data_IF_307344368701
#
_entry.id   IF_307344368701
#
_cell.length_a   1.000
_cell.length_b   1.000
_cell.length_c   1.000
_cell.angle_alpha   90.00
_cell.angle_beta   90.00
_cell.angle_gamma   90.00
#
_symmetry.space_group_name_H-M   'P 1'
#
loop_
_entity.id
_entity.type
_entity.pdbx_description
1 polymer ?
#
# COMPACT_ATOMS: atom_id res chain seq x y z
N UNK A 1 -5.88 -11.73 -33.46
CA UNK A 1 -5.57 -9.98 -33.94
C UNK A 1 -4.70 -10.27 -32.21
N UNK A 2 -3.77 -9.93 -32.05
CA UNK A 2 -2.46 -9.82 -31.25
C UNK A 2 -2.69 -8.05 -30.48
N UNK A 3 -2.75 -8.09 -29.70
CA UNK A 3 -2.65 -6.52 -29.01
C UNK A 3 -1.27 -6.98 -28.42
N UNK A 4 -0.13 -6.06 -29.34
CA UNK A 4 0.98 -5.54 -28.73
C UNK A 4 0.82 -4.60 -28.40
N UNK A 5 0.97 -4.98 -26.46
CA UNK A 5 1.08 -3.89 -25.41
C UNK A 5 2.65 -3.11 -25.25
N UNK A 6 2.70 -2.26 -26.09
CA UNK A 6 4.12 -1.66 -26.09
C UNK A 6 4.36 -1.50 -24.65
N UNK A 7 5.08 -1.94 -23.98
CA UNK A 7 5.57 -1.67 -22.99
C UNK A 7 6.18 0.08 -23.33
N UNK A 8 5.77 0.94 -23.14
CA UNK A 8 6.19 2.27 -22.95
C UNK A 8 5.88 2.63 -21.50
N UNK A 9 7.47 2.62 -20.98
CA UNK A 9 7.37 2.92 -19.67
C UNK A 9 7.26 4.65 -19.26
N UNK A 10 5.84 4.54 -19.13
CA UNK A 10 5.31 6.26 -19.16
C UNK A 10 6.27 6.90 -17.99
N UNK A 11 6.74 8.11 -18.49
CA UNK A 11 7.89 9.18 -17.57
C UNK A 11 7.02 9.37 -16.46
N UNK A 12 7.45 9.13 -15.06
CA UNK A 12 6.50 10.34 -14.25
C UNK A 12 7.21 11.78 -14.36
N UNK A 13 5.91 12.08 -14.48
CA UNK A 13 5.33 13.40 -14.44
C UNK A 13 6.41 14.33 -12.76
N UNK A 14 6.25 15.42 -13.70
CA UNK A 14 7.00 16.27 -12.12
C UNK A 14 6.37 16.56 -11.10
N UNK A 15 4.59 16.15 -11.05
CA UNK A 15 3.47 16.62 -10.60
C UNK A 15 3.70 15.15 -9.60
N UNK A 16 4.05 14.03 -10.77
CA UNK A 16 4.10 12.38 -9.44
C UNK A 16 4.97 12.73 -8.75
N UNK A 17 6.53 13.12 -9.04
CA UNK A 17 7.26 13.31 -7.98
C UNK A 17 7.14 14.46 -6.72
N UNK A 18 6.49 15.41 -7.33
CA UNK A 18 6.51 16.43 -6.29
C UNK A 18 5.06 15.80 -5.35
N UNK A 19 4.30 15.02 -5.55
CA UNK A 19 3.43 14.42 -4.68
C UNK A 19 4.23 13.66 -3.83
N UNK A 20 4.96 12.49 -4.07
CA UNK A 20 5.95 11.97 -3.73
C UNK A 20 6.56 12.67 -2.65
N UNK A 21 7.48 13.76 -2.85
CA UNK A 21 8.41 13.95 -2.27
C UNK A 21 7.38 14.95 -0.96
N UNK A 22 6.16 15.23 -1.19
CA UNK A 22 5.42 15.66 0.06
C UNK A 22 4.86 14.81 0.65
N UNK A 23 4.55 13.33 0.02
CA UNK A 23 3.79 12.88 1.20
C UNK A 23 5.73 12.16 1.59
N UNK A 24 6.51 11.89 1.51
CA UNK A 24 7.85 11.65 2.29
C UNK A 24 7.98 12.60 3.54
N UNK A 25 7.94 13.55 3.35
CA UNK A 25 8.05 14.55 4.33
C UNK A 25 6.70 14.87 5.49
N UNK A 26 5.52 14.79 4.74
CA UNK A 26 4.21 14.63 5.45
C UNK A 26 4.15 13.64 6.51
N UNK A 27 4.48 12.44 5.77
CA UNK A 27 4.57 11.01 7.09
C UNK A 27 5.29 11.52 8.25
N UNK A 28 6.93 12.76 8.37
CA UNK A 28 7.21 12.75 9.51
C UNK A 28 6.44 14.31 10.60
N UNK A 29 6.13 15.28 9.54
CA UNK A 29 5.32 15.71 10.50
C UNK A 29 4.05 15.11 11.95
N UNK A 30 4.04 14.38 11.62
CA UNK A 30 2.61 13.90 12.36
C UNK A 30 3.24 13.58 14.04
N UNK A 31 2.06 13.52 14.64
CA UNK A 31 2.71 13.92 16.43
C UNK A 31 2.75 12.50 16.92
N UNK A 32 2.39 12.66 18.09
CA UNK A 32 2.88 11.81 19.57
C UNK A 32 1.83 10.39 19.12
N UNK A 33 0.29 10.80 18.50
CA UNK A 33 -0.32 9.62 18.95
C UNK A 33 -0.59 9.02 17.35
N UNK A 34 -0.48 7.55 17.34
CA UNK A 34 0.22 6.88 16.20
C UNK A 34 -1.08 6.35 15.23
N UNK A 35 -2.41 6.70 16.49
CA UNK A 35 -3.30 6.11 15.99
C UNK A 35 -4.36 7.58 15.33
N UNK A 36 -4.18 8.46 15.70
CA UNK A 36 -4.86 9.84 15.14
C UNK A 36 -3.96 10.03 14.08
N UNK A 37 -2.44 10.02 14.46
CA UNK A 37 -1.86 9.86 12.90
C UNK A 37 -2.44 9.34 11.64
N UNK A 38 -2.02 7.79 12.01
CA UNK A 38 -2.69 6.69 11.00
C UNK A 38 -4.25 7.24 10.05
N UNK A 39 -5.27 7.56 11.15
CA UNK A 39 -6.58 8.31 10.49
C UNK A 39 -6.39 9.04 9.75
N UNK A 40 -5.72 10.66 10.45
CA UNK A 40 -4.96 11.50 9.81
C UNK A 40 -4.55 11.42 7.99
N UNK A 41 -3.69 10.73 8.02
CA UNK A 41 -3.16 9.59 6.68
C UNK A 41 -4.31 9.72 5.76
N UNK A 42 -4.94 8.66 6.41
CA UNK A 42 -6.35 7.84 5.59
C UNK A 42 -7.32 9.50 4.74
N UNK A 43 -7.81 10.27 6.20
CA UNK A 43 -8.52 11.43 5.74
C UNK A 43 -7.46 12.51 4.26
N UNK A 44 -6.39 12.49 4.86
CA UNK A 44 -6.05 13.30 4.43
C UNK A 44 -5.94 12.67 2.26
N UNK A 45 -5.30 11.42 2.17
CA UNK A 45 -5.65 10.65 1.59
C UNK A 45 -7.07 10.64 0.10
N UNK A 46 -7.45 10.67 1.31
CA UNK A 46 -9.09 10.86 0.95
C UNK A 46 -9.50 12.20 0.02
N UNK A 47 -8.97 12.72 0.82
CA UNK A 47 -9.43 14.19 0.21
C UNK A 47 -8.86 14.56 -0.43
N UNK A 48 -7.48 14.17 -0.88
CA UNK A 48 -6.71 14.68 -2.17
C UNK A 48 -7.33 13.47 -3.57
N UNK A 49 -7.56 12.39 -3.39
CA UNK A 49 -8.21 11.70 -4.64
C UNK A 49 -9.43 11.97 -4.51
N UNK A 50 -9.96 12.70 -3.77
CA UNK A 50 -11.43 13.15 -4.40
C UNK A 50 -11.05 15.02 -5.01
N UNK A 51 -10.31 15.49 -4.55
CA UNK A 51 -9.65 16.67 -4.77
C UNK A 51 -9.40 16.35 -6.52
N UNK A 52 -7.91 15.79 -6.60
CA UNK A 52 -7.00 15.27 -7.64
C UNK A 52 -7.62 14.24 -9.02
N UNK A 53 -8.63 13.60 -8.24
CA UNK A 53 -9.47 11.98 -9.08
C UNK A 53 -7.97 11.20 -9.09
N UNK A 54 -8.51 9.92 -9.87
CA UNK A 54 -8.11 8.34 -10.17
C UNK A 54 -6.23 8.67 -10.24
N UNK A 55 -5.80 9.83 -11.16
CA UNK A 55 -4.50 10.36 -11.54
C UNK A 55 -3.64 10.62 -10.01
N UNK A 56 -4.30 11.14 -9.22
CA UNK A 56 -3.55 11.14 -7.42
C UNK A 56 -3.08 9.93 -7.19
N UNK A 57 -3.85 8.73 -7.47
CA UNK A 57 -4.12 7.97 -7.08
C UNK A 57 -3.50 6.89 -7.14
N UNK A 58 -3.15 6.91 -8.66
CA UNK A 58 -1.89 6.41 -9.56
C UNK A 58 -0.63 6.94 -8.88
N UNK A 59 -0.68 8.14 -8.74
CA UNK A 59 0.86 8.78 -8.81
C UNK A 59 1.07 8.18 -7.73
N UNK A 60 0.24 7.79 -6.43
CA UNK A 60 0.48 7.24 -5.53
C UNK A 60 1.34 5.78 -5.36
N UNK A 61 0.24 4.95 -6.22
CA UNK A 61 0.59 3.61 -6.16
C UNK A 61 2.00 2.82 -7.11
N UNK A 62 2.00 3.87 -8.59
CA UNK A 62 3.56 3.79 -8.63
C UNK A 62 4.61 4.05 -7.44
N UNK A 63 4.70 4.40 -6.74
CA UNK A 63 5.72 4.75 -6.04
C UNK A 63 5.91 4.17 -4.36
N UNK A 64 4.29 4.39 -3.82
CA UNK A 64 4.41 3.85 -2.61
C UNK A 64 4.88 2.53 -2.24
N UNK A 65 5.26 1.49 -3.25
CA UNK A 65 5.72 0.24 -2.86
C UNK A 65 7.43 0.07 -2.20
N UNK A 66 8.16 1.37 -2.56
CA UNK A 66 9.36 1.68 -1.87
C UNK A 66 9.18 2.81 -0.48
N UNK A 67 9.60 2.31 0.43
CA UNK A 67 10.14 3.24 1.68
C UNK A 67 11.45 4.19 1.56
N UNK A 68 10.92 5.53 1.91
CA UNK A 68 12.65 5.88 1.71
C UNK A 68 13.70 5.91 2.57
N UNK A 69 14.61 5.72 1.74
CA UNK A 69 15.91 5.17 2.52
C UNK A 69 16.08 5.96 4.00
N UNK A 70 15.53 7.29 4.34
CA UNK A 70 15.77 8.33 5.05
C UNK A 70 14.91 8.25 6.54
N UNK A 71 14.31 7.30 6.34
CA UNK A 71 13.33 6.08 7.66
C UNK A 71 14.05 5.55 8.16
N UNK A 72 14.08 5.32 9.28
CA UNK A 72 14.62 4.65 10.13
C UNK A 72 14.17 3.53 10.25
N UNK A 73 15.06 2.14 10.66
CA UNK A 73 14.08 0.70 11.23
C UNK A 73 13.36 0.94 12.68
N UNK A 74 12.44 0.03 12.31
CA UNK A 74 11.69 0.14 13.34
C UNK A 74 11.02 1.33 13.77
N UNK A 75 11.02 2.89 13.08
CA UNK A 75 10.37 3.93 13.77
C UNK A 75 9.24 4.55 13.02
N UNK A 76 8.86 5.52 14.06
CA UNK A 76 7.41 6.06 14.01
C UNK A 76 7.20 6.56 12.70
N UNK A 77 8.06 7.15 11.76
CA UNK A 77 7.53 7.22 10.45
C UNK A 77 7.73 6.29 9.14
N UNK A 78 8.44 4.70 9.52
CA UNK A 78 8.47 3.72 8.95
C UNK A 78 6.83 2.93 9.49
N UNK A 79 6.54 2.99 10.49
CA UNK A 79 5.29 2.21 10.96
C UNK A 79 4.39 3.23 10.22
N UNK A 80 4.19 4.54 10.21
CA UNK A 80 3.31 5.31 9.46
C UNK A 80 3.30 5.23 8.20
N UNK A 81 4.53 5.14 7.53
CA UNK A 81 4.32 4.47 6.25
C UNK A 81 3.27 3.56 5.37
N UNK A 82 3.50 2.64 6.51
CA UNK A 82 2.90 1.14 6.11
C UNK A 82 1.44 1.64 6.66
N UNK A 83 1.35 2.50 7.52
CA UNK A 83 -0.30 2.94 7.57
C UNK A 83 -0.91 3.23 5.94
N UNK A 84 0.18 4.34 5.56
CA UNK A 84 -0.10 5.05 4.36
C UNK A 84 -0.50 4.13 3.31
N UNK A 85 0.73 3.10 3.06
CA UNK A 85 -0.06 1.75 1.89
C UNK A 85 -1.36 1.03 2.29
N UNK A 86 -1.62 1.17 3.36
CA UNK A 86 -2.76 0.29 3.83
C UNK A 86 -3.96 0.87 3.42
N UNK A 87 -4.19 2.33 3.66
CA UNK A 87 -4.53 3.43 3.58
C UNK A 87 -4.82 3.39 1.70
N UNK A 88 -3.99 3.64 1.00
CA UNK A 88 -3.88 3.43 -0.78
C UNK A 88 -4.89 2.25 -0.67
N UNK A 89 -4.44 1.26 -0.66
CA UNK A 89 -4.51 -0.49 -0.64
C UNK A 89 -6.27 -0.21 -0.59
N UNK A 90 -6.88 -0.06 0.66
CA UNK A 90 -8.25 0.75 0.91
C UNK A 90 -8.82 1.31 -0.44
N UNK A 91 -8.15 2.77 -0.83
CA UNK A 91 -9.10 3.92 -1.55
C UNK A 91 -8.93 2.65 -3.21
N UNK A 92 -7.66 2.17 -3.10
CA UNK A 92 -7.69 1.45 -4.53
C UNK A 92 -8.87 0.17 -4.91
N UNK A 93 -8.87 -0.33 -3.48
CA UNK A 93 -10.28 -1.15 -3.96
C UNK A 93 -11.55 -0.92 -3.94
N UNK A 94 -11.52 0.44 -2.90
CA UNK A 94 -13.13 1.24 -3.45
C UNK A 94 -13.21 1.91 -5.02
N UNK A 95 -11.80 2.13 -5.40
CA UNK A 95 -12.06 2.51 -6.50
C UNK A 95 -12.63 1.55 -7.55
N UNK A 96 -11.86 0.49 -7.32
CA UNK A 96 -12.76 -0.28 -8.61
C UNK A 96 -14.07 -1.20 -8.20
N UNK A 97 -14.69 -0.29 -7.14
CA UNK A 97 -15.99 -0.58 -7.08
C UNK A 97 -16.46 -2.08 -5.87
N UNK A 98 -15.06 -1.95 -4.91
CA UNK A 98 -15.53 -2.70 -3.72
C UNK A 98 -15.83 -1.92 -2.54
N UNK A 99 -16.25 -2.54 -1.39
CA UNK A 99 -16.60 -1.69 -0.17
C UNK A 99 -15.38 -2.35 0.49
N UNK A 100 -14.58 -0.94 0.89
CA UNK A 100 -13.05 -1.60 1.41
C UNK A 100 -12.79 -1.00 3.28
N UNK A 101 -12.11 -1.12 4.06
CA UNK A 101 -11.77 -0.40 5.21
C UNK A 101 -9.99 -1.11 5.53
N UNK A 102 -9.89 0.06 5.91
CA UNK A 102 -8.77 -0.67 6.56
C UNK A 102 -8.80 -0.74 8.62
N UNK A 103 -8.03 -2.29 8.81
CA UNK A 103 -8.58 -2.70 9.89
C UNK A 103 -7.70 -2.18 11.17
N UNK A 104 -8.28 -1.67 12.15
CA UNK A 104 -7.69 -1.28 13.53
C UNK A 104 -7.03 -1.98 14.32
N UNK A 105 -7.43 -3.71 14.33
CA UNK A 105 -6.56 -4.80 14.95
C UNK A 105 -4.90 -4.87 14.79
N UNK A 106 -4.64 -4.78 15.98
CA UNK A 106 -3.00 -5.10 16.27
C UNK A 106 -2.75 -6.61 16.12
N UNK A 107 -2.12 -6.86 15.38
CA UNK A 107 -1.40 -8.22 15.50
C UNK A 107 -2.21 -9.44 14.63
N UNK A 108 -1.65 -10.75 14.22
CA UNK A 108 -2.31 -11.64 13.84
C UNK A 108 -3.92 -11.24 12.81
N UNK A 109 -3.58 -10.24 12.23
CA UNK A 109 -5.11 -9.41 11.26
C UNK A 109 -4.12 -9.16 9.95
N UNK A 110 -5.02 -8.41 8.85
CA UNK A 110 -4.62 -8.29 7.54
C UNK A 110 -4.75 -7.26 8.16
N UNK A 111 -4.42 -5.70 6.52
CA UNK A 111 -4.15 -4.73 7.11
C UNK A 111 -5.51 -4.36 6.80
N UNK A 112 -6.21 -5.03 5.65
CA UNK A 112 -7.61 -3.84 4.60
C UNK A 112 -8.68 -5.55 5.09
N UNK A 113 -9.65 -5.29 4.39
CA UNK A 113 -10.41 -6.26 3.89
C UNK A 113 -11.65 -5.16 3.40
N UNK A 114 -12.04 -6.56 2.73
CA UNK A 114 -12.88 -5.60 1.05
C UNK A 114 -13.90 -6.68 0.85
N UNK A 115 -15.20 -6.50 0.30
CA UNK A 115 -16.59 -6.97 -0.07
C UNK A 115 -16.76 -6.05 -1.18
N UNK A 116 -17.77 -7.37 -2.31
CA UNK A 116 -18.27 -6.33 -3.09
C UNK A 116 -18.73 -7.57 -4.57
N UNK A 117 -19.93 -7.54 -5.13
CA UNK A 117 -19.88 -8.27 -6.40
C UNK A 117 -19.19 -10.19 -6.43
N UNK A 118 -20.00 -10.00 -5.30
CA UNK A 118 -19.50 -11.82 -5.21
C UNK A 118 -17.67 -11.99 -4.73
N UNK A 119 -17.08 -10.77 -4.23
CA UNK A 119 -15.83 -10.55 -3.82
C UNK A 119 -15.86 -10.70 -2.12
N UNK A 120 -14.72 -11.41 -1.71
CA UNK A 120 -14.71 -10.96 -0.23
C UNK A 120 -13.43 -11.57 0.14
N UNK A 121 -12.17 -10.56 0.52
CA UNK A 121 -11.34 -11.06 0.68
C UNK A 121 -10.57 -9.78 1.92
N UNK A 122 -9.40 -10.72 2.52
CA UNK A 122 -8.78 -9.67 3.26
C UNK A 122 -7.46 -9.40 2.39
N UNK A 123 -6.68 -8.59 2.92
CA UNK A 123 -5.47 -7.67 1.84
C UNK A 123 -4.25 -7.25 3.05
N UNK A 124 -3.22 -7.88 2.38
CA UNK A 124 -1.83 -6.70 3.15
C UNK A 124 -0.96 -5.76 1.90
N UNK A 125 -0.73 -4.79 2.72
CA UNK A 125 0.22 -4.06 1.49
C UNK A 125 1.85 -4.28 1.77
N UNK A 126 2.39 -4.36 1.31
CA UNK A 126 4.08 -4.48 1.57
C UNK A 126 5.45 -3.50 0.80
N UNK A 127 5.43 -2.82 1.44
CA UNK A 127 6.68 -2.21 0.91
C UNK A 127 8.32 -2.44 1.47
N UNK A 128 9.01 -2.31 0.41
CA UNK A 128 10.57 -2.61 0.42
C UNK A 128 11.44 -1.04 0.55
N UNK A 129 12.35 -1.19 0.89
CA UNK A 129 13.95 -0.39 0.63
C UNK A 129 14.13 -0.45 -0.57
N UNK A 130 14.55 0.33 -1.02
CA UNK A 130 15.68 -0.06 -2.69
C UNK A 130 16.82 -0.82 -1.99
N UNK A 131 17.52 -0.44 -0.92
CA UNK A 131 18.33 -1.11 -0.36
C UNK A 131 17.97 -2.86 0.40
N UNK A 132 16.80 -3.02 0.35
CA UNK A 132 16.98 -4.15 0.98
C UNK A 132 17.30 -5.22 -0.08
N UNK A 133 18.15 -6.02 0.75
CA UNK A 133 18.85 -6.86 -0.23
C UNK A 133 18.15 -8.30 -0.15
N UNK A 134 18.05 -8.83 0.87
CA UNK A 134 17.31 -9.98 1.24
C UNK A 134 15.86 -10.47 1.32
N UNK A 135 14.82 -10.88 0.40
CA UNK A 135 13.65 -10.99 0.63
C UNK A 135 13.02 -12.25 1.15
N UNK A 136 12.90 -12.98 2.54
CA UNK A 136 12.95 -14.02 3.14
C UNK A 136 11.21 -14.38 2.84
N UNK A 137 11.22 -15.42 2.34
CA UNK A 137 9.50 -15.92 2.29
C UNK A 137 8.51 -15.51 3.26
N UNK A 138 9.34 -15.52 4.68
CA UNK A 138 8.49 -15.39 5.43
C UNK A 138 7.82 -13.31 5.87
N UNK A 139 8.45 -12.96 4.83
CA UNK A 139 8.49 -11.10 5.03
C UNK A 139 6.73 -11.15 4.22
N UNK A 140 6.94 -11.80 3.27
CA UNK A 140 5.51 -11.98 2.50
C UNK A 140 4.07 -12.45 3.34
N UNK A 141 4.16 -13.36 4.60
CA UNK A 141 3.28 -13.70 5.60
C UNK A 141 2.07 -14.91 4.68
N UNK A 142 2.79 -15.40 3.65
CA UNK A 142 1.86 -16.32 3.01
C UNK A 142 0.61 -16.89 4.01
N UNK A 143 1.85 -17.80 4.76
CA UNK A 143 0.66 -18.51 5.25
C UNK A 143 -0.48 -17.91 6.38
N UNK A 144 0.28 -16.96 7.16
CA UNK A 144 -0.11 -15.87 8.26
C UNK A 144 -1.81 -15.65 7.68
N UNK A 145 -1.20 -14.61 6.38
CA UNK A 145 -2.00 -14.42 5.45
C UNK A 145 -3.91 -15.45 4.82
N UNK A 146 -3.22 -16.96 5.27
CA UNK A 146 -4.38 -17.77 5.07
C UNK A 146 -5.53 -18.02 6.00
N UNK A 147 -5.09 -17.59 7.32
CA UNK A 147 -5.34 -17.49 8.65
C UNK A 147 -6.39 -16.47 8.62
N UNK A 148 -6.01 -15.62 8.62
CA UNK A 148 -6.16 -14.22 8.72
C UNK A 148 -7.36 -13.78 8.00
N UNK A 149 -7.82 -14.56 7.38
CA UNK A 149 -8.79 -14.62 5.91
C UNK A 149 -10.11 -14.62 6.90
N UNK A 150 -10.28 -15.10 8.70
CA UNK A 150 -11.53 -14.80 9.16
C UNK A 150 -12.61 -15.35 8.78
N UNK A 151 -12.97 -16.51 8.03
CA UNK A 151 -14.27 -16.54 6.95
C UNK A 151 -14.16 -15.98 5.51
N UNK A 152 -13.29 -15.05 5.19
CA UNK A 152 -13.48 -14.72 3.55
C UNK A 152 -12.72 -15.62 2.88
N UNK A 153 -12.88 -15.82 1.54
CA UNK A 153 -13.08 -16.32 0.68
C UNK A 153 -11.27 -16.61 0.19
N UNK A 154 -10.77 -14.71 -0.19
CA UNK A 154 -9.62 -14.60 -0.64
C UNK A 154 -8.72 -13.93 0.38
N UNK A 155 -7.51 -14.02 0.03
CA UNK A 155 -6.14 -13.12 1.06
C UNK A 155 -5.16 -12.67 -0.32
N UNK A 156 -4.81 -12.07 -0.41
CA UNK A 156 -4.48 -10.87 -1.38
C UNK A 156 -3.39 -10.37 -0.52
N UNK A 157 -1.85 -10.46 -0.99
CA UNK A 157 -0.74 -9.96 -0.93
C UNK A 157 -0.38 -8.91 -2.28
N UNK A 158 -0.76 -7.30 -1.59
CA UNK A 158 0.25 -6.18 -2.76
C UNK A 158 1.35 -5.44 -2.09
N UNK A 159 2.67 -5.92 -3.47
CA UNK A 159 4.00 -6.08 -3.27
C UNK A 159 4.56 -5.28 -4.53
N UNK A 160 6.00 -4.90 -4.63
CA UNK A 160 6.18 -3.97 -5.74
C UNK A 160 7.16 -5.38 -6.24
N UNK A 161 6.16 -5.55 -7.85
CA UNK A 161 6.99 -6.67 -8.74
C UNK A 161 8.35 -6.71 -8.44
N UNK A 162 9.53 -5.84 -8.22
CA UNK A 162 10.52 -6.05 -8.87
C UNK A 162 11.47 -6.44 -7.40
N UNK A 163 10.46 -6.54 -6.39
CA UNK A 163 11.07 -7.08 -5.21
C UNK A 163 10.70 -8.82 -5.01
N UNK A 164 9.86 -9.24 -5.90
CA UNK A 164 9.52 -10.65 -6.09
C UNK A 164 10.81 -11.74 -6.67
N UNK A 165 10.86 -12.82 -6.46
CA UNK A 165 11.78 -13.26 -6.59
C UNK A 165 11.76 -13.82 -8.03
N UNK A 166 12.54 -13.87 -8.89
CA UNK A 166 13.08 -14.08 -10.43
C UNK A 166 12.38 -15.20 -11.02
N UNK A 167 12.82 -16.43 -10.23
CA UNK A 167 12.58 -17.83 -10.22
C UNK A 167 12.40 -18.62 -9.45
N UNK A 168 12.38 -18.93 -8.32
CA UNK A 168 11.35 -19.78 -7.14
C UNK A 168 11.37 -19.59 -6.06
N UNK A 169 10.60 -19.59 -5.31
CA UNK A 169 10.17 -19.23 -3.95
C UNK A 169 9.50 -20.37 -3.08
#
# INVERSE_FOLDING_TARGET
>A
MGVIIENAVVPLSPATVNRRAYWIEEIVKIGDDFGQDALRIEREIESEIKRDGFAALVDHLRLCGTIPERYGDDTSEEKLYSKYTDALLSAFLKYIGLTAAVLTERADAADVEASGGGISLVADAKAFRLSRTAKNQKDFKVEAMHGWKRGRRRAMIVCPIHQLPSHSS
#
